data_IF_959857622595
#
_entry.id   IF_959857622595
#
_cell.length_a   1.000
_cell.length_b   1.000
_cell.length_c   1.000
_cell.angle_alpha   90.00
_cell.angle_beta   90.00
_cell.angle_gamma   90.00
#
_symmetry.space_group_name_H-M   'P 1'
#
loop_
_entity.id
_entity.type
_entity.pdbx_description
1 polymer ?
#
# COMPACT_ATOMS: atom_id res chain seq x y z
N UNK A 1 3.32 -4.68 6.40
CA UNK A 1 2.94 -4.35 5.60
C UNK A 1 1.29 -3.88 6.52
N UNK A 2 0.71 -2.63 6.61
CA UNK A 2 -0.61 -2.11 7.31
C UNK A 2 -1.55 -2.81 6.68
N UNK A 3 -1.99 -3.22 5.46
CA UNK A 3 -3.21 -4.03 5.01
C UNK A 3 -3.14 -5.61 5.61
N UNK A 4 -1.62 -6.22 6.27
CA UNK A 4 -1.34 -7.53 6.51
C UNK A 4 -2.08 -7.57 8.14
N UNK A 5 -1.70 -6.29 8.64
CA UNK A 5 -2.37 -6.23 10.26
C UNK A 5 -3.75 -6.41 10.22
N UNK A 6 -4.65 -6.75 9.06
CA UNK A 6 -5.88 -6.64 9.46
C UNK A 6 -7.02 -7.34 9.89
N UNK A 7 -7.72 -7.85 11.32
CA UNK A 7 -7.76 -8.94 11.52
C UNK A 7 -8.96 -10.22 10.44
N UNK A 8 -8.79 -11.23 10.59
CA UNK A 8 -9.28 -11.95 9.69
C UNK A 8 -10.34 -12.33 9.89
N UNK A 9 -11.17 -11.72 10.60
CA UNK A 9 -12.61 -11.37 10.43
C UNK A 9 -12.79 -10.18 12.03
N UNK A 10 -14.17 -9.52 11.80
CA UNK A 10 -14.45 -8.43 12.65
C UNK A 10 -14.94 -7.39 11.82
N UNK A 11 -15.33 -6.45 13.06
CA UNK A 11 -15.43 -4.50 12.71
C UNK A 11 -14.24 -4.27 12.61
N UNK A 12 -13.20 -3.67 11.43
CA UNK A 12 -12.52 -2.46 11.88
C UNK A 12 -12.43 -1.19 10.93
N UNK A 13 -11.94 -0.22 11.20
CA UNK A 13 -12.20 1.43 11.28
C UNK A 13 -10.89 0.93 10.11
N UNK A 14 -11.11 1.25 8.34
CA UNK A 14 -10.40 1.35 7.80
C UNK A 14 -10.28 2.75 7.22
N UNK A 15 -8.95 3.46 7.46
CA UNK A 15 -9.00 4.76 6.77
C UNK A 15 -8.42 4.41 5.50
N UNK A 16 -8.92 5.34 4.25
CA UNK A 16 -8.08 5.89 3.03
C UNK A 16 -7.23 6.87 3.27
N UNK A 17 -5.95 6.53 2.92
CA UNK A 17 -4.55 7.56 3.25
C UNK A 17 -4.93 8.83 1.98
N UNK A 18 -5.74 7.93 0.85
CA UNK A 18 -5.54 8.94 -0.40
C UNK A 18 -6.62 10.00 -0.63
N UNK A 19 -7.92 9.72 0.15
CA UNK A 19 -8.86 10.44 0.19
C UNK A 19 -9.27 10.87 1.60
N UNK A 20 -8.65 10.60 2.48
CA UNK A 20 -8.71 10.87 4.21
C UNK A 20 -9.87 10.19 4.51
N UNK A 21 -10.66 9.58 4.00
CA UNK A 21 -12.12 8.71 4.13
C UNK A 21 -12.23 7.77 5.00
N UNK A 22 -12.49 7.46 6.75
CA UNK A 22 -12.79 6.71 7.17
C UNK A 22 -13.86 5.87 7.03
N UNK A 23 -13.86 4.45 7.31
CA UNK A 23 -15.21 3.88 6.75
C UNK A 23 -15.32 2.50 7.89
N UNK A 24 -16.45 1.97 8.64
CA UNK A 24 -16.50 1.39 8.97
C UNK A 24 -16.96 -0.36 8.08
N UNK A 25 -15.69 -1.11 8.24
CA UNK A 25 -15.98 -2.02 7.45
C UNK A 25 -16.28 -3.64 8.11
N UNK A 26 -16.64 -4.93 7.68
CA UNK A 26 -16.62 -6.12 8.66
C UNK A 26 -15.82 -6.54 6.99
N UNK A 27 -14.75 -6.91 7.81
CA UNK A 27 -13.87 -7.97 7.33
C UNK A 27 -14.03 -9.21 7.32
N UNK A 28 -13.99 -9.53 6.07
CA UNK A 28 -14.08 -10.98 5.47
C UNK A 28 -12.90 -11.55 5.42
N UNK A 29 -12.25 -13.46 5.07
CA UNK A 29 -11.43 -13.49 4.39
C UNK A 29 -11.15 -13.08 3.02
N UNK A 30 -12.26 -12.84 2.45
CA UNK A 30 -12.26 -12.59 1.39
C UNK A 30 -12.59 -10.81 0.59
N UNK A 31 -12.93 -10.23 1.78
CA UNK A 31 -12.32 -8.48 1.66
C UNK A 31 -11.07 -8.54 1.81
N UNK A 32 -10.29 -9.47 2.30
CA UNK A 32 -8.73 -9.11 3.36
C UNK A 32 -8.16 -9.50 1.53
N UNK A 33 -8.45 -10.66 1.15
CA UNK A 33 -7.79 -10.77 -0.56
C UNK A 33 -7.98 -9.92 -1.28
N UNK A 34 -9.14 -9.09 -1.33
CA UNK A 34 -9.40 -8.05 -2.65
C UNK A 34 -8.78 -6.97 -2.01
N UNK A 35 -8.51 -6.30 -0.63
CA UNK A 35 -7.64 -5.97 -0.13
C UNK A 35 -5.90 -5.53 -0.93
N UNK A 36 -5.91 -7.12 -0.27
CA UNK A 36 -4.12 -7.86 -1.14
C UNK A 36 -4.14 -7.57 -2.48
N UNK A 37 -5.31 -7.93 -3.23
CA UNK A 37 -5.38 -7.95 -4.73
C UNK A 37 -5.33 -6.10 -5.23
N UNK A 38 -6.07 -5.38 -4.74
CA UNK A 38 -6.01 -3.82 -5.09
C UNK A 38 -5.04 -3.04 -4.85
N UNK A 39 -3.86 -3.68 -3.27
CA UNK A 39 -3.22 -2.93 -3.43
C UNK A 39 -1.61 -3.57 -4.17
N UNK A 40 -1.43 -5.01 -4.83
CA UNK A 40 -0.88 -5.50 -5.86
C UNK A 40 -0.88 -4.99 -7.06
N UNK A 41 -2.06 -4.77 -7.45
CA UNK A 41 -2.60 -4.17 -9.11
C UNK A 41 -2.56 -2.49 -9.01
N UNK A 42 -2.39 -1.45 -7.50
CA UNK A 42 -2.01 -0.39 -7.73
C UNK A 42 -0.78 -0.13 -7.87
N UNK A 43 0.57 -0.86 -7.04
CA UNK A 43 1.74 -0.70 -6.55
C UNK A 43 2.04 -1.06 -8.29
N UNK A 44 1.71 -1.92 -9.22
CA UNK A 44 2.26 -2.96 -10.51
C UNK A 44 1.77 -1.39 -11.79
N UNK A 45 0.76 -1.05 -11.22
CA UNK A 45 0.00 0.53 -12.27
C UNK A 45 1.38 1.60 -11.91
N UNK A 46 1.17 1.95 -10.90
CA UNK A 46 2.58 3.00 -10.24
C UNK A 46 3.75 2.48 -10.90
N UNK A 47 4.06 1.36 -10.57
CA UNK A 47 5.70 0.84 -11.00
C UNK A 47 5.61 0.92 -12.89
N UNK A 48 4.52 0.84 -13.47
CA UNK A 48 4.55 1.10 -15.30
C UNK A 48 4.85 2.42 -15.06
N UNK A 49 3.84 2.95 -14.41
CA UNK A 49 3.82 4.83 -14.98
C UNK A 49 5.28 5.49 -14.54
N UNK A 50 5.63 4.69 -14.05
CA UNK A 50 7.35 5.85 -13.00
C UNK A 50 8.21 5.24 -14.12
N UNK A 51 8.41 3.56 -14.42
CA UNK A 51 8.87 3.19 -15.35
C UNK A 51 9.23 3.49 -17.01
N UNK A 52 7.88 3.95 -17.49
CA UNK A 52 7.40 4.47 -18.55
C UNK A 52 8.33 6.20 -18.40
N UNK A 53 8.54 6.96 -17.73
CA UNK A 53 8.75 7.92 -17.65
C UNK A 53 10.43 8.47 -17.41
N UNK A 54 11.15 6.60 -17.36
CA UNK A 54 12.32 6.98 -17.08
C UNK A 54 12.44 7.05 -15.26
N UNK A 55 11.20 7.18 -14.45
CA UNK A 55 12.09 6.76 -12.92
C UNK A 55 11.40 5.75 -12.36
N UNK A 56 12.46 5.13 -11.35
CA UNK A 56 12.32 4.13 -10.85
C UNK A 56 11.66 4.18 -9.03
N UNK A 57 10.52 3.49 -8.99
CA UNK A 57 9.91 3.61 -8.18
C UNK A 57 10.42 3.28 -6.97
N UNK A 58 10.37 4.18 -5.81
CA UNK A 58 10.59 3.47 -3.97
C UNK A 58 9.39 3.34 -3.64
N UNK A 59 9.14 2.42 -3.28
CA UNK A 59 8.60 1.79 -1.93
C UNK A 59 8.46 1.93 -0.67
N UNK A 60 7.82 3.05 -0.13
CA UNK A 60 7.84 3.25 1.24
C UNK A 60 6.81 2.36 1.97
N UNK A 61 6.63 1.71 2.81
CA UNK A 61 6.26 0.77 3.42
C UNK A 61 5.92 0.84 5.39
N UNK A 62 5.14 1.00 6.00
CA UNK A 62 5.20 1.14 7.38
C UNK A 62 6.26 2.01 8.35
N UNK A 63 7.21 2.42 8.15
CA UNK A 63 8.59 3.09 8.41
C UNK A 63 9.63 3.76 7.26
N UNK A 64 9.42 5.09 7.62
CA UNK A 64 10.39 5.76 7.03
C UNK A 64 12.03 5.59 7.35
N UNK A 65 12.55 4.80 6.20
CA UNK A 65 14.15 4.79 6.09
C UNK A 65 15.16 5.59 5.60
N UNK A 66 15.34 6.81 6.43
CA UNK A 66 16.38 7.84 5.75
C UNK A 66 17.66 7.20 4.68
N UNK A 67 17.61 5.91 5.12
CA UNK A 67 18.95 5.15 4.25
C UNK A 67 18.67 4.57 3.00
N UNK A 68 17.45 3.87 3.06
CA UNK A 68 17.29 3.52 1.75
C UNK A 68 16.80 4.53 0.88
N UNK A 69 16.03 5.77 0.84
CA UNK A 69 15.76 6.77 0.43
C UNK A 69 17.20 7.22 -0.73
N UNK A 70 18.36 7.41 0.56
CA UNK A 70 19.29 7.37 0.29
C UNK A 70 20.65 6.97 -0.77
N UNK A 71 19.91 5.37 -0.47
CA UNK A 71 20.89 4.90 -1.10
C UNK A 71 20.18 4.95 -2.71
N UNK A 72 19.07 5.18 -2.57
CA UNK A 72 17.87 5.20 -4.08
C UNK A 72 18.44 6.30 -4.88
N UNK A 73 18.91 7.40 -4.14
CA UNK A 73 19.07 8.55 -5.24
C UNK A 73 20.59 8.86 -5.35
N UNK A 74 21.46 8.08 -4.88
CA UNK A 74 22.87 7.42 -5.07
C UNK A 74 23.19 6.94 -5.56
N UNK A 75 22.66 5.42 -6.22
CA UNK A 75 22.90 4.62 -6.70
C UNK A 75 22.60 4.86 -8.23
#
# INVERSE_FOLDING_TARGET
AEYQALPRRGLAWVQDPESGRSRLLVLRAALRERIAQAFEQRWERLRTMCTQQGCKPVLLQDTFDPDVLTRYFHA
#
